data_IF_251931021204
#
_entry.id   IF_251931021204
#
_cell.length_a   1.000
_cell.length_b   1.000
_cell.length_c   1.000
_cell.angle_alpha   90.00
_cell.angle_beta   90.00
_cell.angle_gamma   90.00
#
_symmetry.space_group_name_H-M   'P 1'
#
loop_
_entity.id
_entity.type
_entity.pdbx_description
1 polymer ?
#
# COMPACT_ATOMS: atom_id res chain seq x y z
N UNK A 1 -22.91 -47.80 4.63
CA UNK A 1 -21.94 -47.25 4.78
C UNK A 1 -21.19 -45.93 4.42
N UNK A 2 -21.43 -45.73 2.76
CA UNK A 2 -21.53 -44.31 1.87
C UNK A 2 -21.79 -43.34 2.58
N UNK A 3 -22.93 -43.31 2.93
CA UNK A 3 -23.61 -41.85 3.63
C UNK A 3 -22.87 -41.08 4.90
N UNK A 4 -22.56 -42.66 5.79
CA UNK A 4 -21.60 -42.02 6.78
C UNK A 4 -20.40 -41.62 6.67
N UNK A 5 -19.80 -42.03 5.72
CA UNK A 5 -18.55 -41.58 5.26
C UNK A 5 -18.42 -40.35 4.78
N UNK A 6 -19.64 -40.03 4.00
CA UNK A 6 -20.14 -38.40 3.50
C UNK A 6 -20.08 -37.27 4.19
N UNK A 7 -21.40 -37.98 5.29
CA UNK A 7 -21.57 -37.10 6.91
C UNK A 7 -20.33 -36.34 7.29
N UNK A 8 -19.41 -37.53 7.89
CA UNK A 8 -17.84 -37.53 8.42
C UNK A 8 -17.15 -36.39 7.72
N UNK A 9 -17.18 -36.83 6.50
CA UNK A 9 -16.01 -35.96 5.60
C UNK A 9 -16.94 -34.43 5.46
N UNK A 10 -17.95 -34.53 5.31
CA UNK A 10 -18.81 -32.99 5.68
C UNK A 10 -18.03 -32.58 6.76
N UNK A 11 -18.44 -33.39 7.62
CA UNK A 11 -18.16 -32.43 9.00
C UNK A 11 -16.98 -31.84 9.64
N UNK A 12 -15.96 -32.51 8.77
CA UNK A 12 -14.29 -32.69 8.73
C UNK A 12 -13.84 -30.92 8.04
N UNK A 13 -14.76 -31.01 7.03
CA UNK A 13 -14.80 -29.51 5.86
C UNK A 13 -15.33 -28.66 6.39
N UNK A 14 -16.12 -29.18 7.38
CA UNK A 14 -16.30 -27.57 7.89
C UNK A 14 -15.85 -27.18 9.30
N UNK A 15 -15.39 -28.40 10.17
CA UNK A 15 -14.28 -27.59 11.09
C UNK A 15 -13.36 -27.06 10.33
N UNK A 16 -12.74 -27.54 9.04
CA UNK A 16 -11.68 -27.59 8.23
C UNK A 16 -11.71 -25.90 7.87
N UNK A 17 -12.99 -25.20 7.74
CA UNK A 17 -13.51 -23.87 6.91
C UNK A 17 -13.33 -23.26 8.13
N UNK A 18 -14.31 -23.52 9.15
CA UNK A 18 -14.34 -22.93 10.33
C UNK A 18 -12.66 -22.44 10.92
N UNK A 19 -11.75 -23.85 11.01
CA UNK A 19 -10.57 -23.48 11.53
C UNK A 19 -9.72 -22.29 10.71
N UNK A 20 -10.12 -22.32 9.26
CA UNK A 20 -9.41 -21.71 8.25
C UNK A 20 -10.03 -19.98 8.46
N UNK A 21 -10.90 -19.69 8.91
CA UNK A 21 -11.35 -18.34 8.97
C UNK A 21 -11.05 -17.93 10.33
N UNK A 22 -10.65 -18.63 11.78
CA UNK A 22 -10.56 -18.66 13.08
C UNK A 22 -9.02 -17.73 13.14
N UNK A 23 -8.24 -18.89 12.57
CA UNK A 23 -7.24 -18.44 12.55
C UNK A 23 -7.03 -17.07 11.55
N UNK A 24 -7.91 -16.62 10.25
CA UNK A 24 -7.82 -15.53 10.08
C UNK A 24 -8.25 -14.08 10.90
N UNK A 25 -9.23 -14.72 11.84
CA UNK A 25 -9.50 -13.29 12.66
C UNK A 25 -8.92 -13.10 13.84
N UNK A 26 -7.83 -14.35 14.51
CA UNK A 26 -6.86 -13.74 15.35
C UNK A 26 -5.52 -12.91 15.12
N UNK A 27 -5.07 -13.36 13.62
CA UNK A 27 -4.22 -12.43 13.26
C UNK A 27 -5.01 -11.00 12.48
N UNK A 28 -5.95 -10.84 12.04
CA UNK A 28 -6.46 -9.53 11.90
C UNK A 28 -6.53 -8.62 13.44
N UNK A 29 -7.02 -8.95 14.39
CA UNK A 29 -6.68 -8.99 15.50
C UNK A 29 -5.09 -7.98 16.30
N UNK A 30 -4.61 -9.14 16.12
CA UNK A 30 -3.43 -8.87 16.30
C UNK A 30 -2.62 -8.00 15.15
N UNK A 31 -2.79 -7.75 13.93
CA UNK A 31 -2.34 -6.89 13.22
C UNK A 31 -2.76 -5.15 13.56
N UNK A 32 -4.30 -5.26 13.50
CA UNK A 32 -4.89 -3.88 14.28
C UNK A 32 -4.34 -3.77 15.98
N UNK A 33 -3.92 -4.43 16.79
CA UNK A 33 -2.84 -4.44 17.90
C UNK A 33 -1.92 -3.96 17.93
N UNK A 34 -0.94 -4.78 16.84
CA UNK A 34 0.33 -4.13 16.05
C UNK A 34 0.12 -2.68 15.63
N UNK A 35 -0.81 -2.10 14.97
CA UNK A 35 -1.14 -0.90 14.31
C UNK A 35 -1.14 0.26 15.44
N UNK A 36 -1.81 0.01 16.58
CA UNK A 36 -2.12 0.92 17.60
C UNK A 36 -0.85 1.36 18.65
N UNK A 37 0.31 0.24 18.18
CA UNK A 37 1.54 0.57 18.85
C UNK A 37 2.67 1.64 18.09
N UNK A 38 2.06 1.77 17.05
CA UNK A 38 2.68 3.22 15.59
C UNK A 38 1.58 4.21 15.76
N UNK A 39 0.60 4.52 15.87
CA UNK A 39 -0.40 5.28 15.80
C UNK A 39 -0.87 6.32 17.11
N UNK A 40 -1.35 7.18 17.05
CA UNK A 40 -2.59 7.47 17.59
C UNK A 40 -4.16 6.76 17.60
N UNK A 41 -4.89 7.02 18.44
CA UNK A 41 -6.26 6.78 17.74
C UNK A 41 -6.61 7.58 16.84
N UNK A 42 -6.37 8.47 16.89
CA UNK A 42 -7.06 9.41 16.15
C UNK A 42 -6.15 9.46 14.63
N UNK A 43 -5.14 9.11 14.46
CA UNK A 43 -4.45 9.11 13.19
C UNK A 43 -4.61 7.33 12.74
N UNK A 44 -4.90 6.25 13.25
CA UNK A 44 -5.10 5.43 13.36
C UNK A 44 -6.74 5.23 12.73
N UNK A 45 -7.34 5.82 12.96
CA UNK A 45 -8.90 6.00 12.94
C UNK A 45 -8.53 6.64 10.95
N UNK A 46 -8.18 7.44 11.14
CA UNK A 46 -8.00 8.16 9.90
C UNK A 46 -7.64 7.27 8.88
N UNK A 47 -6.11 6.64 9.16
CA UNK A 47 -5.77 6.13 8.19
C UNK A 47 -6.47 4.71 7.76
N UNK A 48 -6.98 3.88 8.49
CA UNK A 48 -7.95 3.07 8.41
C UNK A 48 -9.80 3.24 7.54
N UNK A 49 -9.93 4.57 7.94
CA UNK A 49 -11.02 5.14 6.79
C UNK A 49 -10.11 5.19 5.41
N UNK A 50 -9.53 5.81 5.36
CA UNK A 50 -8.86 6.12 3.90
C UNK A 50 -8.87 4.52 3.19
N UNK A 51 -7.64 3.40 4.15
CA UNK A 51 -7.92 1.89 3.38
C UNK A 51 -9.02 1.77 3.01
N UNK A 52 -9.98 1.59 3.48
CA UNK A 52 -11.65 1.18 2.99
C UNK A 52 -11.79 1.18 1.39
N UNK A 53 -11.04 2.71 1.02
CA UNK A 53 -11.38 2.86 -0.75
C UNK A 53 -9.82 2.21 -1.38
N UNK A 54 -9.20 1.71 -1.19
CA UNK A 54 -7.99 1.23 -1.67
C UNK A 54 -8.30 -0.18 -2.50
N UNK A 55 -9.13 -0.88 -2.34
CA UNK A 55 -9.65 -2.22 -3.41
C UNK A 55 -8.71 -3.91 -2.72
N UNK A 56 -8.41 -3.32 -1.07
CA UNK A 56 -7.81 -5.03 -0.70
C UNK A 56 -9.04 -6.13 -0.67
N UNK A 57 -8.24 -6.87 -0.65
CA UNK A 57 -8.95 -8.23 -1.27
C UNK A 57 -10.09 -8.91 -0.42
N UNK A 58 -9.49 -8.49 1.09
CA UNK A 58 -9.96 -8.93 1.62
C UNK A 58 -8.83 -8.05 3.77
N UNK A 59 -9.82 -8.71 4.67
CA UNK A 59 -10.15 -7.35 6.18
C UNK A 59 -8.21 -8.01 6.40
N UNK A 60 -7.79 -9.46 6.43
CA UNK A 60 -6.56 -9.54 6.66
C UNK A 60 -5.29 -8.73 5.78
N UNK A 61 -5.80 -8.74 4.78
CA UNK A 61 -4.88 -7.93 3.53
C UNK A 61 -4.76 -6.65 4.31
N UNK A 62 -6.28 -5.76 4.24
CA UNK A 62 -5.73 -4.46 5.16
C UNK A 62 -5.25 -4.28 6.21
N UNK A 63 -5.16 -5.31 7.22
CA UNK A 63 -4.81 -5.25 8.66
C UNK A 63 -3.63 -5.60 8.46
N UNK A 64 -3.22 -6.03 7.54
CA UNK A 64 -1.51 -6.93 7.42
C UNK A 64 -1.11 -5.35 6.89
N UNK A 65 -1.15 -5.20 5.66
CA UNK A 65 -1.27 -3.64 5.22
C UNK A 65 -1.09 -2.35 6.10
N UNK A 66 -1.76 -2.49 7.20
CA UNK A 66 -1.78 -1.01 8.11
C UNK A 66 -0.99 -1.38 9.26
N UNK A 67 -0.47 -2.33 9.74
CA UNK A 67 0.10 -3.44 10.52
C UNK A 67 1.97 -2.83 10.45
N UNK A 68 2.38 -3.36 8.90
CA UNK A 68 3.24 -3.42 8.76
C UNK A 68 4.22 -2.71 7.76
N UNK A 69 3.20 -2.12 6.69
CA UNK A 69 3.81 -0.98 5.64
C UNK A 69 3.50 0.23 5.93
N UNK A 70 2.19 0.55 6.43
CA UNK A 70 1.96 2.23 6.32
C UNK A 70 3.12 2.58 8.01
N UNK A 71 3.48 2.05 9.04
CA UNK A 71 4.61 2.50 9.87
C UNK A 71 5.76 2.66 9.39
N UNK A 72 6.27 1.53 7.93
CA UNK A 72 7.34 1.74 7.59
C UNK A 72 7.28 3.00 6.70
N UNK A 73 6.17 3.34 5.52
CA UNK A 73 6.24 4.36 4.68
C UNK A 73 6.60 5.60 5.74
N UNK A 74 5.62 5.63 7.11
CA UNK A 74 6.38 6.46 7.31
C UNK A 74 6.97 6.76 8.29
N UNK A 75 8.35 5.45 8.84
CA UNK A 75 9.32 5.58 9.03
C UNK A 75 10.30 6.36 8.16
N UNK A 76 10.31 5.81 6.77
CA UNK A 76 11.54 6.38 5.63
C UNK A 76 10.94 7.58 5.85
N UNK A 77 9.58 8.29 5.75
CA UNK A 77 10.08 9.50 5.24
C UNK A 77 10.29 10.65 6.42
N UNK A 78 9.67 9.49 7.54
CA UNK A 78 10.67 10.64 9.10
C UNK A 78 12.06 10.67 9.07
N UNK A 79 12.48 9.28 8.70
CA UNK A 79 14.79 8.95 7.93
C UNK A 79 14.87 10.31 7.42
N UNK A 80 14.30 10.48 6.45
CA UNK A 80 14.77 11.37 5.18
C UNK A 80 13.71 13.41 5.92
N UNK A 81 13.41 13.36 7.27
CA UNK A 81 13.13 14.28 7.55
C UNK A 81 11.41 15.30 7.69
N UNK A 82 10.88 14.12 6.96
CA UNK A 82 9.38 14.76 6.50
C UNK A 82 8.45 14.12 7.69
N UNK A 83 8.28 14.96 8.35
CA UNK A 83 7.39 14.46 9.67
C UNK A 83 5.69 14.68 9.58
N UNK A 84 5.07 15.74 8.25
CA UNK A 84 4.10 16.02 8.26
C UNK A 84 3.40 14.56 8.25
N UNK A 85 1.76 14.26 8.74
CA UNK A 85 0.92 13.26 8.28
C UNK A 85 0.08 13.47 7.28
N UNK A 86 -0.60 14.56 6.75
CA UNK A 86 -0.43 15.02 5.81
C UNK A 86 0.33 14.13 4.52
N UNK A 87 1.20 14.26 4.64
CA UNK A 87 2.40 13.42 3.38
C UNK A 87 2.23 12.37 3.17
N UNK A 88 2.29 11.41 4.58
CA UNK A 88 1.72 10.03 4.73
C UNK A 88 0.76 9.88 3.94
N UNK A 89 -0.50 10.44 4.24
CA UNK A 89 -1.78 10.06 4.24
C UNK A 89 -1.91 10.25 2.23
N UNK A 90 -1.10 11.33 1.36
CA UNK A 90 -1.07 11.47 0.54
C UNK A 90 -0.20 10.26 -0.56
N UNK A 91 0.79 10.00 0.22
CA UNK A 91 1.15 9.27 -0.16
C UNK A 91 0.94 7.46 0.19
N UNK A 92 0.19 7.20 1.17
CA UNK A 92 -0.87 6.38 0.83
C UNK A 92 -2.09 5.99 0.21
N UNK A 93 -2.85 7.69 -0.36
CA UNK A 93 -4.12 7.07 -1.16
C UNK A 93 -2.87 7.10 -2.44
N UNK A 94 -1.70 7.32 -2.88
CA UNK A 94 -1.04 6.87 -3.95
C UNK A 94 -0.79 5.15 -4.21
N UNK A 95 -0.20 4.79 -2.93
CA UNK A 95 -0.29 3.25 -3.02
C UNK A 95 -1.59 2.74 -3.35
N UNK A 96 -2.37 3.28 -2.32
CA UNK A 96 -4.49 2.72 -2.73
C UNK A 96 -4.65 2.67 -4.23
N UNK A 97 -4.70 3.86 -4.50
CA UNK A 97 -4.62 3.83 -6.20
C UNK A 97 -4.18 2.29 -7.27
N UNK A 98 -2.39 2.52 -6.73
CA UNK A 98 -1.79 1.32 -7.31
C UNK A 98 -2.53 -0.47 -6.88
N UNK A 99 -3.17 -0.59 -5.76
CA UNK A 99 -3.78 -1.42 -4.97
C UNK A 99 -5.15 -1.75 -5.44
N UNK A 100 -5.83 -0.95 -6.19
CA UNK A 100 -7.17 -0.76 -6.41
C UNK A 100 -7.11 -1.29 -8.28
N UNK A 101 -5.89 -0.59 -8.78
CA UNK A 101 -5.20 -0.83 -10.37
C UNK A 101 -4.60 -2.38 -10.53
N UNK A 102 -4.25 -2.57 -9.43
CA UNK A 102 -3.69 -4.07 -9.58
C UNK A 102 -2.10 -4.37 -9.99
N UNK A 103 -1.89 -2.97 -10.49
CA UNK A 103 -0.39 -2.49 -10.15
C UNK A 103 0.53 -3.05 -8.95
N UNK A 104 0.11 -3.45 -7.94
CA UNK A 104 0.45 -3.90 -6.66
C UNK A 104 -0.49 -4.88 -6.34
N UNK A 105 0.02 -6.58 -6.14
CA UNK A 105 -0.63 -7.35 -5.75
C UNK A 105 -0.16 -7.84 -4.69
N UNK A 106 -0.90 -8.49 -3.92
CA UNK A 106 -1.17 -8.64 -2.40
C UNK A 106 -1.20 -10.39 -2.53
N UNK A 107 0.15 -10.99 -2.00
CA UNK A 107 -0.09 -12.74 -1.59
C UNK A 107 -0.26 -12.92 -0.34
N UNK A 108 -1.17 -13.39 0.58
CA UNK A 108 -1.15 -13.75 1.55
C UNK A 108 -0.34 -12.39 2.54
N UNK A 109 -1.12 -11.15 2.18
CA UNK A 109 -0.73 -9.86 2.67
C UNK A 109 0.77 -9.42 2.91
N UNK A 110 1.44 -10.05 1.95
CA UNK A 110 2.92 -9.61 1.73
C UNK A 110 2.34 -8.63 0.07
N UNK A 111 2.76 -7.50 0.12
CA UNK A 111 3.25 -6.74 -1.11
C UNK A 111 4.42 -7.10 -1.30
N UNK A 112 5.04 -7.56 -2.54
CA UNK A 112 6.53 -7.32 -2.78
C UNK A 112 6.88 -6.31 -3.83
N UNK A 113 5.63 -5.29 -3.54
CA UNK A 113 6.00 -3.85 -4.29
C UNK A 113 6.96 -2.84 -3.14
N UNK A 114 7.90 -2.36 -3.59
CA UNK A 114 8.59 -1.58 -2.77
C UNK A 114 9.19 -0.21 -3.24
N UNK A 115 8.22 0.00 -4.22
CA UNK A 115 8.28 1.32 -5.22
C UNK A 115 8.33 2.54 -4.19
N UNK A 116 7.59 2.69 -3.75
CA UNK A 116 7.05 4.11 -3.37
C UNK A 116 8.05 4.25 -1.85
N UNK A 117 8.80 2.95 -1.02
CA UNK A 117 9.42 3.03 -0.18
C UNK A 117 11.18 3.69 -0.59
N UNK A 118 11.45 3.06 -2.06
CA UNK A 118 12.19 3.11 -3.10
C UNK A 118 12.31 5.11 -3.63
N UNK A 119 11.41 4.89 -3.80
CA UNK A 119 10.97 7.07 -4.07
C UNK A 119 11.18 7.70 -2.82
N UNK A 120 10.97 7.14 -1.77
CA UNK A 120 11.27 7.90 -0.60
C UNK A 120 12.56 8.02 -0.34
N UNK A 121 13.36 7.00 -0.88
CA UNK A 121 14.59 6.99 -0.20
C UNK A 121 15.66 7.38 -1.84
N UNK A 122 15.21 7.58 -2.32
CA UNK A 122 15.41 8.45 -3.99
C UNK A 122 15.88 7.87 -4.92
N UNK A 123 15.15 6.48 -4.98
CA UNK A 123 15.18 5.62 -6.32
C UNK A 123 13.73 5.69 -6.89
N UNK A 124 13.34 6.59 -7.71
CA UNK A 124 11.87 6.43 -8.68
C UNK A 124 11.81 5.95 -9.54
N UNK A 125 12.33 4.51 -10.00
CA UNK A 125 12.12 3.96 -11.17
C UNK A 125 11.36 2.87 -11.46
N UNK A 126 11.13 2.16 -10.12
CA UNK A 126 9.94 1.02 -9.78
C UNK A 126 8.27 1.83 -10.51
N UNK A 127 8.20 3.26 -9.24
CA UNK A 127 6.97 3.88 -9.00
C UNK A 127 6.43 4.39 -10.63
N UNK A 128 7.84 5.00 -11.28
CA UNK A 128 7.11 5.48 -12.13
C UNK A 128 7.07 4.60 -13.78
N UNK A 129 7.78 3.39 -13.63
CA UNK A 129 7.13 1.97 -14.37
C UNK A 129 5.65 2.21 -14.44
N UNK A 130 5.61 1.69 -13.36
CA UNK A 130 4.02 1.64 -12.94
C UNK A 130 2.80 2.81 -13.28
N UNK A 131 3.81 3.68 -13.36
CA UNK A 131 2.74 5.29 -13.93
C UNK A 131 3.07 5.22 -15.60
N UNK A 132 4.18 4.37 -16.23
CA UNK A 132 4.27 5.12 -17.52
C UNK A 132 2.83 3.59 -17.87
N UNK A 133 2.30 2.77 -16.82
CA UNK A 133 1.70 1.51 -17.65
C UNK A 133 0.06 2.10 -17.60
N UNK A 134 -0.14 3.74 -17.06
CA UNK A 134 -0.98 4.17 -16.97
C UNK A 134 -1.48 4.49 -18.04
N UNK A 135 -2.67 4.42 -18.98
CA UNK A 135 -2.76 4.01 -20.38
C UNK A 135 -3.47 5.26 -20.32
N UNK A 136 -3.62 6.82 -19.86
CA UNK A 136 -4.75 8.03 -20.51
C UNK A 136 -4.83 8.69 -21.20
N UNK A 137 -5.55 9.37 -22.11
CA UNK A 137 -5.42 9.90 -23.50
C UNK A 137 -5.15 11.31 -22.75
N UNK A 138 -5.14 11.71 -21.40
CA UNK A 138 -4.70 13.13 -21.19
C UNK A 138 -3.57 13.39 -20.79
N UNK A 139 -2.53 12.25 -20.90
CA UNK A 139 -1.19 12.75 -19.86
C UNK A 139 -0.23 11.41 -20.53
N UNK A 140 0.46 12.34 -21.01
CA UNK A 140 1.95 10.72 -21.65
C UNK A 140 2.46 11.10 -20.54
N UNK A 141 2.38 9.84 -19.71
CA UNK A 141 3.07 9.01 -18.56
C UNK A 141 4.57 8.85 -19.39
N UNK A 142 5.07 8.33 -19.87
CA UNK A 142 6.10 8.14 -20.79
C UNK A 142 6.83 9.22 -21.08
N UNK A 143 6.43 10.48 -21.19
CA UNK A 143 7.13 11.76 -20.80
C UNK A 143 7.32 12.03 -20.05
N UNK A 144 6.65 12.26 -19.23
CA UNK A 144 6.39 12.75 -17.58
C UNK A 144 6.76 12.00 -16.73
N UNK A 145 6.92 10.91 -16.88
CA UNK A 145 8.33 9.93 -15.75
C UNK A 145 9.00 9.01 -16.33
N UNK A 146 9.44 9.43 -18.09
CA UNK A 146 10.38 8.95 -18.02
C UNK A 146 11.71 8.99 -17.75
N UNK A 147 13.04 8.50 -18.40
CA UNK A 147 14.00 8.71 -18.21
C UNK A 147 14.72 10.21 -17.99
N UNK A 148 14.17 11.24 -18.49
CA UNK A 148 14.52 12.36 -18.04
C UNK A 148 13.69 12.99 -16.65
N UNK A 149 13.05 12.31 -16.50
CA UNK A 149 12.37 12.56 -15.17
C UNK A 149 12.82 12.12 -14.12
N UNK A 150 13.62 11.01 -14.11
CA UNK A 150 14.30 9.88 -13.48
C UNK A 150 15.58 10.69 -13.05
N UNK A 151 16.07 11.23 -13.98
CA UNK A 151 17.49 11.91 -13.34
C UNK A 151 17.31 13.24 -13.21
N UNK A 152 16.16 14.02 -13.55
CA UNK A 152 15.94 15.38 -12.89
C UNK A 152 15.23 15.40 -11.05
N UNK A 153 14.22 13.76 -11.20
CA UNK A 153 13.83 13.61 -9.68
C UNK A 153 15.35 13.38 -8.93
N UNK A 154 16.47 12.59 -8.96
CA UNK A 154 17.65 12.22 -8.81
C UNK A 154 18.92 13.30 -8.61
N UNK A 155 18.81 14.57 -9.31
CA UNK A 155 19.40 15.65 -8.79
C UNK A 155 18.68 16.73 -8.03
N UNK A 156 17.76 16.66 -8.19
CA UNK A 156 16.51 17.60 -7.03
C UNK A 156 16.72 16.91 -6.02
N UNK A 157 16.66 15.67 -5.77
CA UNK A 157 16.76 15.01 -4.37
C UNK A 157 18.31 14.91 -3.42
N UNK A 158 19.44 14.77 -4.68
CA UNK A 158 20.59 15.19 -4.15
C UNK A 158 20.81 16.49 -3.49
N UNK A 159 20.31 17.50 -4.12
CA UNK A 159 20.16 18.95 -3.60
C UNK A 159 19.10 19.06 -2.68
N UNK A 160 18.04 18.81 -2.45
CA UNK A 160 17.14 18.47 -1.16
C UNK A 160 16.11 17.08 -1.23
N UNK A 161 16.06 16.09 -0.55
CA UNK A 161 15.77 15.10 -0.57
C UNK A 161 14.34 15.50 0.29
N UNK A 162 13.86 16.53 1.08
CA UNK A 162 12.53 16.46 2.08
C UNK A 162 12.03 17.58 0.82
N UNK A 163 12.43 18.57 -0.30
CA UNK A 163 11.69 19.09 -1.34
C UNK A 163 11.05 18.06 -2.36
N UNK A 164 12.43 17.80 -2.46
CA UNK A 164 12.17 16.46 -3.91
C UNK A 164 10.78 15.63 -3.59
N UNK A 165 10.83 14.90 -2.54
CA UNK A 165 9.72 13.95 -2.35
C UNK A 165 8.78 14.27 -1.90
N UNK A 166 8.32 15.23 -1.68
CA UNK A 166 7.48 16.16 -1.14
C UNK A 166 6.49 16.68 -2.59
N UNK A 167 7.39 17.43 -3.25
CA UNK A 167 7.14 17.51 -4.94
C UNK A 167 6.67 16.36 -6.07
N UNK A 168 7.19 15.33 -5.83
CA UNK A 168 7.27 14.26 -6.82
C UNK A 168 5.88 13.57 -6.05
N UNK A 169 5.69 13.24 -5.22
CA UNK A 169 3.99 12.88 -4.13
C UNK A 169 3.55 13.56 -4.55
N UNK A 170 3.07 14.62 -4.52
CA UNK A 170 2.01 15.67 -4.65
C UNK A 170 1.74 15.43 -6.53
N UNK A 171 2.78 15.85 -7.48
CA UNK A 171 2.63 15.47 -8.64
C UNK A 171 1.87 14.18 -9.22
N UNK A 172 2.42 13.03 -8.63
CA UNK A 172 1.99 11.81 -8.88
C UNK A 172 0.50 11.83 -8.33
N UNK A 173 0.23 12.08 -7.08
CA UNK A 173 -1.15 12.51 -6.35
C UNK A 173 -2.27 13.30 -7.41
N UNK A 174 -1.88 14.37 -8.18
CA UNK A 174 -2.35 15.15 -9.15
C UNK A 174 -2.64 14.16 -10.42
N UNK A 175 -1.50 13.59 -10.88
CA UNK A 175 -1.87 12.77 -12.13
C UNK A 175 -2.48 11.60 -12.33
N UNK A 176 -2.38 10.94 -11.11
CA UNK A 176 -3.88 9.88 -10.57
C UNK A 176 -4.82 10.32 -11.67
N UNK A 177 -5.19 9.16 -12.40
CA UNK A 177 -6.81 8.99 -12.80
C UNK A 177 -7.67 9.44 -11.75
N UNK A 178 -8.86 10.00 -11.99
CA UNK A 178 -10.09 10.76 -11.51
C UNK A 178 -10.92 9.86 -11.69
N UNK A 179 -11.50 8.14 -11.63
CA UNK A 179 -12.53 7.56 -12.21
C UNK A 179 -13.89 8.31 -10.91
#
# INVERSE_FOLDING_TARGET
MRKVFLLLFLFILSFSLNAASWWNERDIAENYAKARKHFSENDLNLIKNRLDNYGFENEYDKSKFLSERVPKIRGDLRKIGIKENSVLLDTLDIVGYLIKNKFIKFTLGSTFDWSINNLIEGYPGTIFDHLIQLNSNKIDYGEKYGEEAREKFRQSYDKDKITAVKQILKQILADLPKD
#
